data_IF_995915673944
#
_entry.id   IF_995915673944
#
_cell.length_a   1.000
_cell.length_b   1.000
_cell.length_c   1.000
_cell.angle_alpha   90.00
_cell.angle_beta   90.00
_cell.angle_gamma   90.00
#
_symmetry.space_group_name_H-M   'P 1'
#
loop_
_entity.id
_entity.type
_entity.pdbx_description
1 polymer ?
#
# COMPACT_ATOMS: atom_id res chain seq x y z
N UNK A 1 15.39 26.29 -6.09
CA UNK A 1 14.79 26.62 -7.25
C UNK A 1 13.74 27.90 -7.37
N UNK A 2 13.00 27.69 -6.63
CA UNK A 2 11.81 28.92 -6.43
C UNK A 2 12.40 30.26 -6.25
N UNK A 3 12.51 30.01 -4.72
CA UNK A 3 13.24 31.39 -4.27
C UNK A 3 14.44 32.00 -5.28
N UNK A 4 15.03 31.55 -5.60
CA UNK A 4 15.74 32.27 -6.40
C UNK A 4 15.58 33.00 -7.91
N UNK A 5 13.85 32.00 -8.32
CA UNK A 5 13.44 32.74 -9.25
C UNK A 5 12.47 34.02 -8.68
N UNK A 6 12.02 34.20 -7.83
CA UNK A 6 11.56 34.62 -7.31
C UNK A 6 11.97 36.40 -6.79
N UNK A 7 13.33 35.87 -6.50
CA UNK A 7 14.43 36.99 -6.07
C UNK A 7 14.45 37.40 -7.85
N UNK A 8 14.82 37.05 -9.06
CA UNK A 8 15.44 37.53 -9.58
C UNK A 8 14.40 38.43 -10.68
N UNK A 9 13.09 38.20 -10.16
CA UNK A 9 12.17 39.18 -10.72
C UNK A 9 11.66 40.03 -9.56
N UNK A 10 11.58 40.15 -8.87
CA UNK A 10 11.58 40.93 -7.63
C UNK A 10 10.10 40.46 -6.89
N UNK A 11 9.98 39.39 -6.76
CA UNK A 11 8.51 38.36 -6.05
C UNK A 11 8.55 38.15 -4.86
N UNK A 12 7.65 38.45 -3.88
CA UNK A 12 7.54 37.40 -2.79
C UNK A 12 6.82 36.31 -2.79
N UNK A 13 7.84 35.59 -1.92
CA UNK A 13 7.18 33.61 -2.01
C UNK A 13 7.13 33.40 -0.36
N UNK A 14 6.26 32.28 -0.46
CA UNK A 14 6.17 31.70 1.28
C UNK A 14 5.87 30.42 1.15
N UNK A 15 6.03 29.53 1.67
CA UNK A 15 5.83 28.11 1.83
C UNK A 15 5.19 27.47 2.91
N UNK A 16 4.03 27.15 2.72
CA UNK A 16 3.66 26.05 3.65
C UNK A 16 3.12 24.50 2.93
N UNK A 17 3.25 23.87 3.87
CA UNK A 17 3.27 21.98 4.03
C UNK A 17 1.38 21.79 4.62
N UNK A 18 0.55 21.15 3.85
CA UNK A 18 -0.59 20.52 4.35
C UNK A 18 -0.84 19.14 3.91
N UNK A 19 -1.22 18.26 5.25
CA UNK A 19 -1.58 17.02 4.92
C UNK A 19 -0.52 16.27 4.24
N UNK A 20 0.41 15.91 5.20
CA UNK A 20 1.97 15.59 4.88
C UNK A 20 1.08 13.45 5.13
N UNK A 21 1.07 13.02 4.18
CA UNK A 21 0.99 11.36 4.35
C UNK A 21 2.44 10.71 4.72
N UNK A 22 2.26 10.04 5.92
CA UNK A 22 3.36 8.84 5.72
C UNK A 22 3.63 8.00 4.83
N UNK A 23 5.00 7.29 4.53
CA UNK A 23 4.69 6.03 3.49
C UNK A 23 4.06 4.82 4.23
N UNK A 24 3.37 4.08 3.26
CA UNK A 24 2.61 2.96 4.06
C UNK A 24 3.76 2.15 3.70
N UNK A 25 5.01 1.91 4.62
CA UNK A 25 5.51 0.53 4.93
C UNK A 25 5.13 -0.80 5.44
N UNK A 26 5.57 -1.90 5.34
CA UNK A 26 5.41 -3.03 5.93
C UNK A 26 6.39 -3.67 6.68
N UNK A 27 6.29 -3.51 8.19
CA UNK A 27 7.22 -3.71 9.55
C UNK A 27 7.71 -5.20 9.23
N UNK A 28 8.70 -5.34 9.15
CA UNK A 28 9.94 -6.85 9.00
C UNK A 28 9.35 -8.23 9.52
N UNK A 29 8.85 -7.98 10.61
CA UNK A 29 8.13 -9.06 11.55
C UNK A 29 6.76 -9.36 10.63
N UNK A 30 5.99 -8.42 10.57
CA UNK A 30 4.35 -8.22 9.55
C UNK A 30 4.81 -8.85 8.11
N UNK A 31 5.66 -8.64 7.52
CA UNK A 31 6.42 -9.09 6.08
C UNK A 31 6.45 -10.13 6.11
N UNK A 32 7.23 -11.22 7.22
CA UNK A 32 7.45 -12.09 7.43
C UNK A 32 6.85 -13.32 7.52
N UNK A 33 5.20 -12.60 8.57
CA UNK A 33 4.08 -13.45 8.30
C UNK A 33 3.30 -12.92 7.31
N UNK A 34 3.45 -12.75 6.34
CA UNK A 34 2.86 -12.28 5.12
C UNK A 34 3.35 -12.83 4.49
N UNK A 35 4.77 -12.85 3.96
CA UNK A 35 5.07 -13.67 3.07
C UNK A 35 4.77 -15.32 3.31
N UNK A 36 4.95 -15.99 4.60
CA UNK A 36 4.81 -17.08 4.82
C UNK A 36 3.44 -17.74 4.56
N UNK A 37 2.19 -16.70 4.53
CA UNK A 37 0.83 -17.02 3.77
C UNK A 37 0.93 -16.87 2.99
N UNK A 38 1.51 -16.28 2.11
CA UNK A 38 1.57 -15.84 0.62
C UNK A 38 2.35 -17.11 -0.38
N UNK A 39 3.18 -18.04 0.52
CA UNK A 39 4.19 -18.96 -0.14
C UNK A 39 2.85 -20.30 -0.24
N UNK A 40 1.83 -19.88 0.28
CA UNK A 40 0.88 -21.17 0.37
C UNK A 40 -0.34 -20.98 -0.65
N UNK A 41 -0.68 -19.88 -1.77
CA UNK A 41 -1.07 -19.06 -1.99
C UNK A 41 -1.06 -18.77 -3.48
N UNK A 42 -0.01 -19.50 -4.15
CA UNK A 42 1.01 -19.16 -5.54
C UNK A 42 0.70 -17.63 -5.56
N UNK A 43 1.67 -17.47 -4.73
CA UNK A 43 2.15 -15.68 -5.04
C UNK A 43 3.29 -15.28 -4.94
N UNK A 44 3.84 -13.97 -5.71
CA UNK A 44 4.70 -13.46 -5.92
C UNK A 44 5.02 -12.52 -5.18
N UNK A 45 6.23 -12.05 -4.82
CA UNK A 45 7.03 -10.54 -4.10
C UNK A 45 6.82 -9.80 -5.18
N UNK A 46 6.45 -8.67 -5.04
CA UNK A 46 6.58 -7.46 -5.93
C UNK A 46 7.95 -6.60 -6.25
N UNK A 47 8.51 -6.67 -7.32
CA UNK A 47 10.31 -6.08 -7.52
C UNK A 47 10.25 -4.41 -6.98
N UNK A 48 8.95 -3.84 -7.04
CA UNK A 48 9.00 -2.76 -6.99
C UNK A 48 7.95 -1.86 -6.34
N UNK A 49 8.19 -0.98 -5.73
CA UNK A 49 6.59 -0.43 -4.68
C UNK A 49 5.61 0.11 -5.30
N UNK A 50 4.42 0.03 -5.22
CA UNK A 50 3.94 1.04 -5.68
C UNK A 50 3.60 2.08 -5.62
N UNK A 51 3.01 3.25 -6.53
CA UNK A 51 3.44 4.96 -6.44
C UNK A 51 2.12 5.22 -5.84
N UNK A 52 1.29 4.91 -5.58
CA UNK A 52 0.13 5.42 -5.20
C UNK A 52 0.19 5.52 -3.49
N UNK A 53 -0.55 6.35 -3.14
CA UNK A 53 -0.46 6.95 -1.55
C UNK A 53 -1.78 6.21 -0.70
N UNK A 54 -1.73 5.59 0.25
CA UNK A 54 -2.52 5.13 1.25
C UNK A 54 -2.47 5.74 2.60
N UNK A 55 -3.80 6.01 3.51
CA UNK A 55 -3.37 6.50 4.59
C UNK A 55 -3.41 4.97 5.68
N UNK A 56 -3.81 4.37 5.44
CA UNK A 56 -2.94 3.20 6.44
C UNK A 56 -1.39 2.99 6.84
N UNK A 57 -0.79 4.03 5.98
CA UNK A 57 0.41 4.01 6.86
C UNK A 57 0.36 5.13 8.27
N UNK A 58 -0.93 5.12 8.45
CA UNK A 58 -0.69 5.94 9.50
C UNK A 58 -0.88 5.27 10.99
N UNK A 59 -1.55 4.05 10.91
CA UNK A 59 -1.44 3.04 11.73
C UNK A 59 0.04 2.68 12.09
N UNK A 60 1.26 2.45 11.17
CA UNK A 60 2.57 2.47 11.60
C UNK A 60 2.87 3.19 13.56
N UNK A 61 1.98 4.33 13.44
CA UNK A 61 2.53 5.52 14.59
C UNK A 61 1.81 4.64 16.16
N UNK A 62 1.24 3.61 15.59
CA UNK A 62 0.34 2.87 17.14
C UNK A 62 0.77 1.13 17.06
N UNK A 63 1.03 0.98 15.79
CA UNK A 63 1.46 -0.85 15.62
C UNK A 63 2.04 -1.21 14.88
N UNK A 64 2.77 -2.40 14.55
CA UNK A 64 3.41 -3.02 13.59
C UNK A 64 2.57 -3.12 12.99
N UNK A 65 2.64 -2.61 11.36
CA UNK A 65 2.10 -2.60 10.12
C UNK A 65 2.40 -3.52 8.94
N UNK A 66 1.77 -4.62 8.53
CA UNK A 66 1.65 -5.17 7.48
C UNK A 66 1.16 -4.88 6.08
N UNK A 67 0.89 -4.00 5.05
CA UNK A 67 -0.03 -4.36 4.17
C UNK A 67 0.71 -4.66 2.82
N UNK A 68 -0.24 -5.10 1.83
CA UNK A 68 -0.68 -6.19 0.94
C UNK A 68 -1.23 -5.89 0.06
N UNK A 69 -1.62 -6.16 -1.52
CA UNK A 69 -2.33 -6.32 -2.62
C UNK A 69 -2.91 -7.57 -3.22
N UNK A 70 -3.77 -7.51 -4.07
CA UNK A 70 -4.05 -9.35 -4.50
C UNK A 70 -4.31 -8.38 -5.98
N UNK A 71 -3.82 -9.01 -6.71
CA UNK A 71 -3.72 -8.71 -8.04
C UNK A 71 -4.92 -8.92 -8.85
N UNK A 72 -5.05 -8.46 -9.30
CA UNK A 72 -6.72 -8.07 -10.50
C UNK A 72 -6.82 -8.63 -11.44
N UNK A 73 -5.63 -9.46 -12.08
CA UNK A 73 -5.19 -9.61 -13.54
C UNK A 73 -4.69 -8.68 -14.22
N UNK A 74 -3.87 -9.08 -15.41
CA UNK A 74 -3.38 -7.93 -16.66
C UNK A 74 -4.43 -7.53 -17.70
N UNK A 75 -5.96 -7.95 -17.16
CA UNK A 75 -6.74 -7.67 -18.30
C UNK A 75 -8.08 -6.87 -17.89
N UNK A 76 -7.78 -6.93 -16.16
CA UNK A 76 -8.70 -5.68 -15.63
C UNK A 76 -8.27 -4.58 -15.33
N UNK A 77 -9.37 -3.42 -15.84
CA UNK A 77 -8.90 -1.96 -15.67
C UNK A 77 -8.21 -1.55 -14.16
N UNK A 78 -7.22 -0.60 -14.31
CA UNK A 78 -6.57 -0.35 -13.32
C UNK A 78 -7.17 0.64 -12.17
N UNK A 79 -7.18 0.23 -10.80
CA UNK A 79 -7.94 1.26 -9.82
C UNK A 79 -8.38 2.71 -10.10
N UNK A 80 -9.12 3.50 -10.00
CA UNK A 80 -9.58 4.56 -10.31
C UNK A 80 -10.25 4.92 -12.34
N UNK A 81 -10.33 3.46 -12.71
CA UNK A 81 -10.85 3.63 -14.49
C UNK A 81 -12.10 3.38 -14.16
N UNK A 82 -12.53 4.07 -14.85
CA UNK A 82 -14.22 3.82 -14.84
C UNK A 82 -14.91 2.74 -15.22
N UNK A 83 -14.39 1.74 -16.35
CA UNK A 83 -14.47 0.78 -16.54
C UNK A 83 -13.67 -0.26 -15.60
N UNK A 84 -13.13 -0.01 -14.79
CA UNK A 84 -13.05 -0.82 -13.38
C UNK A 84 -14.20 -1.67 -12.89
N UNK A 85 -14.29 -3.13 -12.70
CA UNK A 85 -15.15 -3.44 -12.02
C UNK A 85 -14.23 -4.96 -11.47
N UNK A 86 -15.24 -5.34 -9.97
CA UNK A 86 -13.80 -5.81 -9.19
C UNK A 86 -14.47 -7.47 -9.65
N UNK A 87 -12.85 -7.93 -9.92
CA UNK A 87 -13.09 -9.74 -9.88
C UNK A 87 -14.14 -10.45 -8.76
N UNK A 88 -15.04 -10.63 -8.64
CA UNK A 88 -15.32 -11.67 -7.55
C UNK A 88 -14.71 -12.79 -6.94
N UNK A 89 -13.80 -13.57 -7.91
CA UNK A 89 -12.96 -14.44 -7.85
C UNK A 89 -11.85 -14.30 -6.50
N UNK A 90 -11.31 -13.18 -6.70
CA UNK A 90 -10.62 -12.18 -5.30
C UNK A 90 -10.90 -12.80 -4.22
N UNK A 91 -12.70 -12.55 -3.77
CA UNK A 91 -12.79 -12.56 -2.59
C UNK A 91 -12.55 -13.93 -2.19
N UNK A 92 -12.80 -14.97 -2.38
CA UNK A 92 -12.14 -16.08 -1.71
C UNK A 92 -10.63 -16.27 -1.35
N UNK A 93 -9.80 -15.57 -2.68
CA UNK A 93 -8.13 -15.28 -2.07
C UNK A 93 -7.63 -14.13 -1.30
N UNK A 94 -8.83 -13.58 -1.33
CA UNK A 94 -8.53 -12.78 -0.04
C UNK A 94 -9.05 -13.10 1.41
N UNK A 95 -10.47 -13.52 1.89
CA UNK A 95 -10.74 -14.43 2.89
C UNK A 95 -9.67 -15.86 3.30
N UNK A 96 -9.25 -16.00 2.11
CA UNK A 96 -8.20 -17.12 2.57
C UNK A 96 -6.78 -16.43 3.15
N UNK A 97 -6.32 -15.46 2.99
CA UNK A 97 -5.37 -15.00 3.08
C UNK A 97 -5.59 -14.49 4.49
N UNK A 98 -6.70 -13.74 5.07
CA UNK A 98 -6.96 -13.19 6.23
C UNK A 98 -7.22 -14.07 7.04
N UNK A 99 -7.84 -15.44 6.52
CA UNK A 99 -7.81 -16.34 7.54
C UNK A 99 -6.73 -17.39 8.33
N UNK A 100 -5.37 -17.46 7.19
CA UNK A 100 -4.38 -17.90 7.37
C UNK A 100 -3.73 -17.13 8.35
N UNK A 101 -3.47 -15.74 8.16
CA UNK A 101 -3.25 -14.62 9.06
C UNK A 101 -3.31 -14.72 9.96
N UNK A 102 -4.74 -14.79 10.79
CA UNK A 102 -5.40 -14.79 11.82
C UNK A 102 -5.11 -15.46 12.77
N UNK A 103 -5.24 -17.05 12.11
CA UNK A 103 -5.21 -18.51 12.37
C UNK A 103 -3.06 -18.46 13.03
N UNK A 104 -2.69 -18.40 12.04
CA UNK A 104 -1.03 -17.88 12.04
C UNK A 104 -0.40 -17.18 13.37
N UNK A 105 -1.44 -16.08 14.09
CA UNK A 105 -1.51 -15.16 14.86
C UNK A 105 -1.73 -15.67 16.10
N UNK A 106 -2.59 -15.79 15.95
CA UNK A 106 -3.43 -16.44 17.63
C UNK A 106 -3.14 -17.75 17.27
N UNK A 107 -2.79 -18.32 16.80
CA UNK A 107 -2.15 -20.32 16.69
C UNK A 107 -3.35 -20.96 17.02
N UNK A 108 -4.08 -20.84 16.32
CA UNK A 108 -5.60 -21.21 16.29
C UNK A 108 -5.60 -22.22 14.71
#
# INVERSE_FOLDING_TARGET
>A
MISQKSRAYGLGHTFAYSEVFPSTGTHPECYALLYHVAQQLDSHPLDRPFAWSEDFGHYAKAAKTGFFGIGAGLETAPLHHPDYDFPDELLEKGLAIYDLLIKTVLNT
#
